data_IF_362866917873
#
_entry.id   IF_362866917873
#
_cell.length_a   1.000
_cell.length_b   1.000
_cell.length_c   1.000
_cell.angle_alpha   90.00
_cell.angle_beta   90.00
_cell.angle_gamma   90.00
#
_symmetry.space_group_name_H-M   'P 1'
#
loop_
_entity.id
_entity.type
_entity.pdbx_description
1 polymer ?
#
# COMPACT_ATOMS: atom_id res chain seq x y z
N UNK A 1 59.54 41.01 -7.10
CA UNK A 1 59.28 39.37 -6.41
C UNK A 1 58.21 39.44 -5.44
N UNK A 2 57.62 40.29 -4.24
CA UNK A 2 57.12 40.17 -3.12
C UNK A 2 55.52 40.35 -3.18
N UNK A 3 55.54 41.22 -3.99
CA UNK A 3 53.52 40.99 -4.85
C UNK A 3 52.91 40.33 -5.39
N UNK A 4 54.02 39.58 -6.68
CA UNK A 4 52.92 38.49 -7.19
C UNK A 4 52.68 37.21 -6.45
N UNK A 5 54.09 37.26 -4.82
CA UNK A 5 53.77 35.86 -3.86
C UNK A 5 52.51 36.30 -3.35
N UNK A 6 52.33 37.48 -3.40
CA UNK A 6 51.23 37.92 -2.05
C UNK A 6 49.56 37.32 -2.73
N UNK A 7 49.51 38.39 -4.14
CA UNK A 7 48.64 37.67 -5.06
C UNK A 7 48.42 36.40 -5.03
N UNK A 8 49.38 35.43 -6.07
CA UNK A 8 49.30 33.99 -5.73
C UNK A 8 48.87 33.17 -4.72
N UNK A 9 49.00 33.78 -3.12
CA UNK A 9 48.65 33.48 -2.03
C UNK A 9 46.85 33.23 -2.09
N UNK A 10 46.70 34.62 -2.11
CA UNK A 10 45.32 34.96 -1.95
C UNK A 10 44.56 34.41 -3.09
N UNK A 11 44.74 34.20 -4.22
CA UNK A 11 44.46 33.38 -5.48
C UNK A 11 44.28 32.01 -4.84
N UNK A 12 45.00 31.21 -4.44
CA UNK A 12 45.08 30.13 -3.67
C UNK A 12 43.82 29.81 -2.29
N UNK A 13 43.89 30.97 -1.73
CA UNK A 13 42.85 31.16 -0.78
C UNK A 13 41.71 30.91 -0.88
N UNK A 14 41.08 31.63 -2.07
CA UNK A 14 39.89 31.94 -2.78
C UNK A 14 39.26 30.26 -3.30
N UNK A 15 39.80 29.84 -3.63
CA UNK A 15 39.80 28.22 -4.43
C UNK A 15 39.66 27.29 -3.25
N UNK A 16 40.42 27.47 -2.09
CA UNK A 16 40.05 26.81 -0.82
C UNK A 16 38.60 26.69 -0.24
N UNK A 17 37.42 27.73 -0.40
CA UNK A 17 36.58 27.94 0.03
C UNK A 17 35.20 27.16 -0.29
N UNK A 18 35.37 26.63 -1.93
CA UNK A 18 34.47 26.20 -2.48
C UNK A 18 33.93 24.56 -1.79
N UNK A 19 33.50 25.11 -0.59
CA UNK A 19 32.42 23.76 0.00
C UNK A 19 31.53 23.80 -0.67
N UNK A 20 31.39 22.04 -1.11
CA UNK A 20 30.22 22.02 -2.27
C UNK A 20 29.14 21.86 -1.32
N UNK A 21 27.85 23.44 -1.22
CA UNK A 21 26.67 22.93 -1.16
C UNK A 21 26.06 22.24 -1.45
N UNK A 22 25.96 21.06 -0.75
CA UNK A 22 24.89 19.95 -0.93
C UNK A 22 23.99 20.82 -0.98
N UNK A 23 23.14 21.01 -2.03
CA UNK A 23 21.71 21.55 -2.39
C UNK A 23 20.80 20.38 -1.68
N UNK A 24 20.22 20.43 -0.34
CA UNK A 24 19.22 20.23 0.34
C UNK A 24 18.16 19.46 -0.58
N UNK A 25 17.47 18.59 -0.56
CA UNK A 25 17.07 17.52 -1.32
C UNK A 25 15.80 18.39 -1.34
N UNK A 26 14.59 18.17 -2.43
CA UNK A 26 13.67 18.42 -2.27
C UNK A 26 12.74 17.78 -1.27
N UNK A 27 12.63 17.97 -0.20
CA UNK A 27 11.40 17.74 1.17
C UNK A 27 9.73 17.22 0.47
N UNK A 28 9.83 15.84 0.87
CA UNK A 28 8.54 15.44 0.49
C UNK A 28 8.12 14.43 1.81
N UNK A 29 6.39 14.66 1.12
CA UNK A 29 5.82 13.36 2.82
C UNK A 29 5.19 12.10 1.84
N UNK A 30 5.22 11.00 2.28
CA UNK A 30 4.75 10.23 1.37
C UNK A 30 4.16 9.16 2.29
N UNK A 31 2.68 9.09 2.79
CA UNK A 31 1.94 8.03 3.11
C UNK A 31 2.01 7.02 2.69
N UNK A 32 2.39 5.72 3.65
CA UNK A 32 1.58 4.39 3.21
C UNK A 32 0.30 4.14 3.90
N UNK A 33 0.09 2.92 3.12
CA UNK A 33 -2.05 2.41 3.58
C UNK A 33 -1.13 1.88 4.90
N UNK A 34 -0.43 1.30 5.28
CA UNK A 34 -0.60 0.69 6.47
C UNK A 34 0.90 0.90 7.25
N UNK A 35 0.62 0.14 8.57
CA UNK A 35 2.35 -0.58 9.16
C UNK A 35 3.60 -0.76 8.42
N UNK A 36 4.64 -0.47 8.76
CA UNK A 36 5.69 -0.98 8.02
C UNK A 36 6.04 -2.19 8.62
N UNK A 37 6.12 -3.05 7.70
CA UNK A 37 6.34 -4.34 7.78
C UNK A 37 6.87 -5.00 6.16
N UNK A 38 6.84 -6.22 5.64
CA UNK A 38 7.56 -6.78 4.42
C UNK A 38 6.57 -6.23 3.57
N UNK A 39 5.62 -5.93 3.76
CA UNK A 39 4.22 -5.87 2.18
C UNK A 39 4.62 -4.71 1.87
N UNK A 40 5.49 -3.49 2.95
CA UNK A 40 5.69 -2.43 2.10
C UNK A 40 7.58 -2.09 1.61
N UNK A 41 7.94 -3.10 1.69
CA UNK A 41 9.26 -3.77 1.09
C UNK A 41 10.28 -2.87 0.05
N UNK A 42 9.44 -2.05 -0.79
CA UNK A 42 10.26 -1.73 -1.64
C UNK A 42 9.89 -0.34 -1.64
N UNK A 43 9.24 0.63 -0.89
CA UNK A 43 9.05 1.67 -0.30
C UNK A 43 10.02 1.97 0.96
N UNK A 44 10.47 0.90 1.44
CA UNK A 44 11.76 0.85 2.23
C UNK A 44 12.81 0.70 2.16
N UNK A 45 12.87 -0.01 1.07
CA UNK A 45 14.69 -0.16 0.38
C UNK A 45 14.43 1.32 -0.85
N UNK A 46 13.63 1.96 -1.51
CA UNK A 46 13.88 2.74 -2.14
C UNK A 46 14.47 4.00 -1.09
N UNK A 47 14.01 4.29 0.13
CA UNK A 47 14.83 5.25 1.18
C UNK A 47 15.74 4.82 1.73
N UNK A 48 16.35 3.57 1.88
CA UNK A 48 17.21 2.83 2.60
C UNK A 48 18.45 2.67 1.92
N UNK A 49 18.49 3.10 0.39
CA UNK A 49 19.19 2.54 -0.39
C UNK A 49 19.86 3.54 -1.06
N UNK A 50 18.76 5.10 -1.03
CA UNK A 50 19.37 6.31 -1.12
C UNK A 50 18.88 6.26 -2.88
N UNK A 51 17.98 5.74 -2.51
CA UNK A 51 16.78 5.89 -4.52
C UNK A 51 16.19 7.27 -4.33
N UNK A 52 15.76 7.56 -3.27
CA UNK A 52 15.20 9.33 -3.49
C UNK A 52 16.36 10.46 -3.08
N UNK A 53 17.13 10.15 -2.34
CA UNK A 53 18.24 10.98 -2.36
C UNK A 53 19.48 11.01 -3.68
N UNK A 54 19.42 10.11 -4.42
CA UNK A 54 20.14 10.52 -5.54
C UNK A 54 19.72 10.97 -6.89
N UNK A 55 18.24 10.63 -6.61
CA UNK A 55 16.97 12.05 -7.55
C UNK A 55 16.91 13.21 -6.84
N UNK A 56 17.72 13.43 -5.59
CA UNK A 56 17.91 14.66 -5.46
C UNK A 56 16.53 14.81 -4.43
N UNK A 57 15.75 14.38 -3.89
CA UNK A 57 14.91 14.08 -2.98
C UNK A 57 15.14 13.76 -1.74
N UNK A 58 14.39 14.35 -0.20
CA UNK A 58 14.09 14.21 0.75
C UNK A 58 12.98 13.43 1.30
N UNK A 59 12.39 11.99 1.12
CA UNK A 59 11.26 11.47 1.79
C UNK A 59 11.28 11.00 2.85
N UNK A 60 10.27 11.84 3.15
CA UNK A 60 9.49 11.27 4.43
C UNK A 60 8.83 9.98 4.57
N UNK A 61 9.16 8.77 4.96
CA UNK A 61 7.75 7.57 4.39
C UNK A 61 7.45 7.53 5.72
N UNK A 62 6.60 7.43 6.31
CA UNK A 62 5.34 7.58 6.81
C UNK A 62 3.76 6.22 6.91
N UNK A 63 4.34 5.45 8.09
CA UNK A 63 2.93 4.58 8.01
C UNK A 63 1.75 5.15 7.97
N UNK A 64 0.92 4.17 7.60
CA UNK A 64 -0.66 4.35 7.50
C UNK A 64 -1.59 3.77 8.40
N UNK A 65 -3.02 4.32 8.92
CA UNK A 65 -3.43 3.56 9.62
C UNK A 65 -4.92 3.88 8.99
N UNK A 66 -6.28 3.46 9.56
CA UNK A 66 -7.48 4.04 8.84
C UNK A 66 -7.54 5.87 9.03
N UNK A 67 -7.01 5.86 10.36
CA UNK A 67 -7.07 7.68 10.70
C UNK A 67 -6.34 8.36 9.83
N UNK A 68 -4.67 7.86 9.75
CA UNK A 68 -4.20 8.46 8.98
C UNK A 68 -3.92 7.99 7.77
N UNK A 69 -5.42 8.29 7.07
CA UNK A 69 -5.18 8.25 5.41
C UNK A 69 -4.92 8.52 4.67
N UNK A 70 -4.31 8.39 3.47
CA UNK A 70 -2.91 8.58 3.34
C UNK A 70 -3.98 9.73 2.15
N UNK A 71 -5.67 9.37 1.18
CA UNK A 71 -6.39 10.59 0.96
C UNK A 71 -6.22 12.17 1.78
N UNK A 72 -6.85 11.91 3.15
CA UNK A 72 -7.16 12.56 3.92
C UNK A 72 -5.69 13.60 3.73
N UNK A 73 -4.65 13.23 3.86
CA UNK A 73 -3.38 13.73 4.40
C UNK A 73 -2.95 14.47 2.88
N UNK A 74 -3.04 14.16 1.51
CA UNK A 74 -2.93 15.06 0.26
C UNK A 74 -4.09 15.78 0.52
N UNK A 75 -5.34 15.98 0.45
CA UNK A 75 -6.32 17.11 0.93
C UNK A 75 -5.72 18.01 1.73
N UNK A 76 -5.60 17.29 3.02
CA UNK A 76 -4.70 18.40 3.94
C UNK A 76 -3.58 19.39 3.86
N UNK A 77 -2.52 18.70 2.67
CA UNK A 77 -1.81 19.03 2.40
C UNK A 77 -0.33 18.78 3.18
N UNK A 78 -0.63 17.58 3.69
CA UNK A 78 0.11 17.18 5.20
C UNK A 78 1.41 15.45 4.38
N UNK A 79 0.65 15.24 3.19
CA UNK A 79 1.27 14.44 2.14
C UNK A 79 1.31 15.44 0.96
N UNK A 80 2.45 14.85 0.27
CA UNK A 80 2.65 14.80 -1.29
C UNK A 80 2.18 13.83 -1.88
N UNK A 81 2.37 12.68 -1.63
CA UNK A 81 1.98 11.36 -2.22
C UNK A 81 1.70 10.46 -1.47
N UNK A 82 1.02 9.62 -2.00
CA UNK A 82 0.49 8.17 -0.83
C UNK A 82 -0.41 7.18 -1.72
N UNK A 83 -0.18 6.22 -0.65
CA UNK A 83 -0.73 5.05 -1.14
C UNK A 83 -2.44 4.22 -0.97
N UNK A 84 -2.74 4.08 -1.56
CA UNK A 84 -4.49 3.82 -1.25
C UNK A 84 -4.86 2.71 -2.13
N UNK A 85 -6.15 2.29 -1.95
CA UNK A 85 -6.63 1.23 -2.63
C UNK A 85 -7.60 2.21 -4.13
N UNK A 86 -7.77 1.24 -4.84
CA UNK A 86 -8.87 1.41 -5.39
C UNK A 86 -10.33 2.02 -5.12
N UNK A 87 -11.22 1.42 -4.14
CA UNK A 87 -11.98 1.71 -3.33
C UNK A 87 -12.04 3.18 -2.83
N UNK A 88 -10.94 3.41 -2.33
CA UNK A 88 -10.79 4.20 -1.79
C UNK A 88 -10.47 5.81 -2.54
N UNK A 89 -9.92 5.40 -3.61
CA UNK A 89 -9.76 6.05 -4.23
C UNK A 89 -11.28 6.81 -5.08
N UNK A 90 -11.64 5.68 -5.81
CA UNK A 90 -13.21 5.98 -6.27
C UNK A 90 -14.27 6.64 -4.87
N UNK A 91 -14.37 6.05 -3.88
CA UNK A 91 -15.01 6.79 -2.77
C UNK A 91 -14.73 8.53 -2.58
N UNK A 92 -13.16 8.53 -2.62
CA UNK A 92 -13.14 9.99 -2.12
C UNK A 92 -13.48 10.96 -3.93
N UNK A 93 -13.18 10.37 -4.97
CA UNK A 93 -13.80 11.22 -5.82
C UNK A 93 -15.31 11.44 -6.15
N UNK A 94 -16.15 10.67 -5.33
CA UNK A 94 -17.28 10.36 -5.43
C UNK A 94 -17.67 11.96 -4.44
N UNK A 95 -16.68 12.11 -3.34
CA UNK A 95 -17.08 13.11 -2.36
C UNK A 95 -16.21 14.08 -2.76
N UNK A 96 -15.86 14.41 -4.26
CA UNK A 96 -15.14 15.62 -4.88
C UNK A 96 -13.48 15.80 -4.60
N UNK A 97 -12.81 14.99 -4.39
CA UNK A 97 -11.40 14.97 -3.97
C UNK A 97 -10.61 14.95 -5.20
N UNK A 98 -9.61 15.55 -5.45
CA UNK A 98 -8.49 16.43 -6.46
C UNK A 98 -7.68 15.49 -6.21
N UNK A 99 -7.26 13.88 -6.83
CA UNK A 99 -6.65 12.97 -6.15
C UNK A 99 -6.28 12.26 -7.89
N UNK A 100 -5.08 11.55 -8.10
CA UNK A 100 -4.77 10.91 -9.26
C UNK A 100 -3.76 9.84 -9.05
N UNK A 101 -4.00 8.70 -9.61
CA UNK A 101 -3.02 7.50 -9.75
C UNK A 101 -2.44 7.79 -10.50
N UNK A 102 -1.31 7.71 -9.76
CA UNK A 102 0.24 7.48 -10.82
C UNK A 102 0.96 6.09 -10.97
N UNK A 103 0.96 5.13 -10.12
CA UNK A 103 0.93 3.58 -9.93
C UNK A 103 0.44 3.02 -9.49
N UNK A 104 0.12 1.82 -9.73
CA UNK A 104 -0.14 0.23 -9.41
C UNK A 104 0.95 -0.26 -8.99
N UNK A 105 0.74 -0.62 -7.46
CA UNK A 105 2.09 -1.41 -7.17
C UNK A 105 1.43 -2.69 -6.96
N UNK A 106 0.67 -3.21 -6.03
CA UNK A 106 -0.34 -4.89 -6.30
C UNK A 106 -1.13 -4.87 -7.02
N UNK A 107 -0.44 -5.76 -8.24
CA UNK A 107 -0.97 -6.37 -9.70
C UNK A 107 -2.21 -7.33 -8.77
N UNK A 108 -2.20 -8.19 -7.71
CA UNK A 108 -3.04 -8.60 -7.30
C UNK A 108 -3.91 -8.55 -6.18
N UNK A 109 -4.92 -8.20 -5.60
CA UNK A 109 -5.59 -7.90 -4.14
C UNK A 109 -4.91 -9.11 -3.23
N UNK A 110 -4.00 -8.51 -2.31
CA UNK A 110 -4.19 -9.02 -0.78
C UNK A 110 -4.91 -9.31 0.24
N UNK A 111 -6.48 -8.67 -0.28
CA UNK A 111 -7.36 -8.89 0.81
C UNK A 111 -7.83 -10.55 0.83
N UNK A 112 -7.99 -10.67 1.64
CA UNK A 112 -8.77 -11.93 2.33
C UNK A 112 -9.42 -11.70 3.56
N UNK A 113 -9.95 -12.87 4.22
CA UNK A 113 -10.62 -13.13 5.09
C UNK A 113 -9.99 -15.00 5.65
N UNK A 114 -9.60 -14.64 7.05
CA UNK A 114 -9.09 -15.60 7.48
C UNK A 114 -10.03 -16.64 8.91
N UNK A 115 -9.87 -17.90 8.74
CA UNK A 115 -10.86 -18.48 9.63
C UNK A 115 -10.80 -19.72 9.80
N UNK A 116 -10.77 -20.35 11.00
CA UNK A 116 -10.75 -21.90 11.33
C UNK A 116 -11.13 -22.99 10.39
N UNK A 117 -10.72 -24.37 10.48
CA UNK A 117 -11.58 -25.20 9.66
C UNK A 117 -11.88 -26.23 10.93
N UNK A 118 -12.24 -25.63 11.89
CA UNK A 118 -13.11 -26.28 12.91
C UNK A 118 -14.82 -25.32 12.63
N UNK A 119 -15.21 -24.96 11.74
CA UNK A 119 -15.92 -24.13 11.28
C UNK A 119 -16.28 -24.42 9.79
N UNK A 120 -17.35 -24.85 9.10
CA UNK A 120 -18.08 -25.06 8.16
C UNK A 120 -17.19 -24.50 7.07
N UNK A 121 -16.69 -24.75 6.08
CA UNK A 121 -15.98 -24.08 5.23
C UNK A 121 -17.12 -22.98 3.70
N UNK A 122 -16.79 -21.81 4.29
CA UNK A 122 -17.31 -21.14 3.22
C UNK A 122 -16.81 -21.06 1.36
N UNK A 123 -18.16 -21.94 0.93
CA UNK A 123 -17.71 -22.44 -0.66
C UNK A 123 -19.00 -21.26 -1.40
N UNK A 124 -19.56 -20.84 -0.60
CA UNK A 124 -20.89 -19.76 -1.39
C UNK A 124 -20.83 -18.63 -0.52
N UNK A 125 -21.05 -17.71 -0.97
CA UNK A 125 -21.70 -15.89 -0.08
C UNK A 125 -22.35 -16.55 0.99
N UNK A 126 -23.23 -17.29 0.42
CA UNK A 126 -24.56 -17.51 1.90
C UNK A 126 -24.03 -18.11 3.08
N UNK A 127 -22.89 -19.03 3.09
CA UNK A 127 -22.48 -19.48 3.88
C UNK A 127 -21.59 -18.55 4.83
N UNK A 128 -21.53 -17.24 4.59
CA UNK A 128 -21.71 -16.19 5.48
C UNK A 128 -22.62 -15.75 6.54
N UNK A 129 -23.68 -16.12 5.96
CA UNK A 129 -24.83 -15.91 7.43
C UNK A 129 -24.61 -16.54 8.49
N UNK A 130 -24.84 -16.44 9.58
CA UNK A 130 -24.89 -16.53 10.68
C UNK A 130 -23.16 -16.23 11.25
N UNK A 131 -22.52 -15.77 10.58
CA UNK A 131 -21.03 -15.54 11.02
C UNK A 131 -20.89 -14.35 11.71
N UNK A 132 -19.80 -14.21 12.79
CA UNK A 132 -19.41 -12.99 13.24
C UNK A 132 -18.13 -12.52 12.41
N UNK A 133 -18.42 -11.42 11.33
CA UNK A 133 -16.93 -10.94 10.51
C UNK A 133 -16.76 -9.81 11.30
N UNK A 134 -15.62 -9.45 11.08
CA UNK A 134 -14.25 -8.35 11.49
C UNK A 134 -14.39 -7.77 9.82
N UNK A 135 -14.55 -6.63 10.59
CA UNK A 135 -14.31 -5.05 9.75
C UNK A 135 -13.65 -4.01 9.88
N UNK A 136 -12.94 -4.01 9.58
CA UNK A 136 -12.24 -2.58 10.00
C UNK A 136 -12.71 -1.48 8.79
N UNK A 137 -13.92 -0.57 9.91
CA UNK A 137 -14.68 0.57 9.31
C UNK A 137 -13.49 1.45 8.65
N UNK A 138 -13.74 1.97 7.56
CA UNK A 138 -12.98 2.99 6.79
C UNK A 138 -11.92 2.37 5.92
N UNK A 139 -11.94 1.24 6.53
CA UNK A 139 -10.77 0.02 5.73
C UNK A 139 -11.55 -0.40 4.24
N UNK A 140 -10.21 -1.00 3.07
CA UNK A 140 -11.34 -1.51 2.00
C UNK A 140 -11.81 -2.67 1.90
N UNK A 141 -11.45 -3.61 3.14
CA UNK A 141 -12.56 -4.50 3.47
C UNK A 141 -13.76 -4.44 3.88
N UNK A 142 -14.07 -3.12 4.34
CA UNK A 142 -15.25 -2.54 3.98
C UNK A 142 -16.17 -2.75 3.18
N UNK A 143 -15.46 -2.17 2.37
CA UNK A 143 -16.47 -1.84 0.40
C UNK A 143 -16.59 -3.30 0.22
N UNK A 144 -15.38 -4.11 -0.14
CA UNK A 144 -15.21 -5.34 -0.43
C UNK A 144 -16.43 -6.31 0.29
N UNK A 145 -16.60 -6.62 1.99
CA UNK A 145 -17.31 -7.40 2.29
C UNK A 145 -18.82 -6.83 1.79
N UNK A 146 -19.05 -5.24 2.22
CA UNK A 146 -20.10 -5.24 1.51
C UNK A 146 -20.86 -5.15 -0.06
N UNK A 147 -19.89 -5.26 -0.74
CA UNK A 147 -19.97 -5.86 -1.96
C UNK A 147 -20.33 -7.56 -2.51
N UNK A 148 -19.50 -8.08 -1.23
CA UNK A 148 -20.41 -9.62 -1.14
C UNK A 148 -21.79 -9.49 -0.58
N UNK A 149 -22.05 -9.01 0.52
CA UNK A 149 -22.90 -8.96 1.13
C UNK A 149 -24.13 -8.30 -0.17
N UNK A 150 -24.04 -7.59 -1.19
CA UNK A 150 -24.91 -6.57 -1.69
C UNK A 150 -25.10 -8.31 -2.87
N UNK A 151 -24.16 -8.81 -3.71
CA UNK A 151 -24.24 -9.81 -4.69
C UNK A 151 -24.90 -11.06 -4.02
N UNK A 152 -25.18 -10.97 -2.91
CA UNK A 152 -26.05 -12.57 -2.26
C UNK A 152 -26.87 -11.93 -1.86
N UNK A 153 -27.29 -10.44 -1.75
CA UNK A 153 -28.46 -10.56 -1.03
C UNK A 153 -28.64 -10.42 0.56
N UNK A 154 -27.07 -10.39 1.47
CA UNK A 154 -27.02 -10.60 2.84
C UNK A 154 -26.79 -9.17 3.21
N UNK A 155 -27.97 -9.44 3.96
CA UNK A 155 -28.17 -8.04 5.08
C UNK A 155 -27.77 -8.36 6.50
N UNK A 156 -28.02 -7.05 7.41
CA UNK A 156 -26.88 -7.09 8.67
C UNK A 156 -27.84 -7.64 9.64
N UNK A 157 -28.95 -8.01 9.14
CA UNK A 157 -30.03 -9.16 9.99
C UNK A 157 -28.86 -10.71 10.12
N UNK A 158 -28.61 -10.92 8.86
CA UNK A 158 -28.15 -12.07 8.90
C UNK A 158 -26.42 -12.48 9.20
N UNK A 159 -26.33 -11.96 9.20
CA UNK A 159 -24.61 -12.00 10.08
C UNK A 159 -24.43 -11.13 11.03
N UNK A 160 -23.65 -11.27 12.04
CA UNK A 160 -22.91 -10.22 12.89
C UNK A 160 -21.58 -9.68 12.80
N UNK A 161 -22.03 -8.19 12.71
CA UNK A 161 -20.30 -7.01 12.19
C UNK A 161 -19.84 -6.88 13.79
N UNK A 162 -18.27 -6.97 13.90
CA UNK A 162 -17.61 -6.45 14.57
C UNK A 162 -16.52 -5.56 14.09
N UNK A 163 -16.18 -4.39 14.47
CA UNK A 163 -15.49 -3.18 13.90
C UNK A 163 -13.98 -4.12 14.89
N UNK A 164 -12.81 -4.23 14.06
CA UNK A 164 -11.53 -4.81 14.07
C UNK A 164 -10.80 -4.10 13.61
N UNK A 165 -9.52 -3.93 14.08
CA UNK A 165 -8.30 -3.23 13.99
C UNK A 165 -7.33 -3.87 14.52
N UNK A 166 -5.82 -3.30 15.12
CA UNK A 166 -4.43 -3.87 15.05
C UNK A 166 -4.72 -4.74 16.18
N UNK A 167 -5.27 -5.48 17.31
CA UNK A 167 -6.07 -6.21 18.18
C UNK A 167 -6.28 -7.36 17.59
N UNK A 168 -5.78 -8.52 17.73
CA UNK A 168 -6.40 -9.80 17.15
C UNK A 168 -6.97 -10.76 18.46
N UNK A 169 -6.84 -9.80 19.47
CA UNK A 169 -7.79 -10.59 20.37
C UNK A 169 -8.60 -11.36 20.43
N UNK A 170 -9.67 -10.33 19.81
CA UNK A 170 -11.14 -11.46 19.18
C UNK A 170 -11.35 -12.44 18.62
N UNK A 171 -10.19 -12.47 17.74
CA UNK A 171 -10.27 -13.67 16.69
C UNK A 171 -9.67 -14.58 16.99
N UNK A 172 -8.74 -14.38 18.09
CA UNK A 172 -7.70 -15.38 19.23
C UNK A 172 -8.65 -15.86 20.15
N UNK A 173 -9.61 -15.19 20.66
CA UNK A 173 -10.78 -15.58 21.86
C UNK A 173 -12.02 -16.12 20.95
N UNK A 174 -11.91 -16.03 19.87
CA UNK A 174 -12.99 -16.94 19.10
C UNK A 174 -14.55 -16.05 19.55
N UNK A 175 -14.15 -14.71 19.13
CA UNK A 175 -15.28 -13.48 19.58
C UNK A 175 -15.66 -13.12 18.33
N UNK A 176 -14.88 -13.53 17.22
CA UNK A 176 -14.62 -12.98 15.41
C UNK A 176 -14.66 -14.37 14.90
N UNK A 177 -15.50 -14.78 13.90
CA UNK A 177 -15.26 -16.45 13.12
C UNK A 177 -14.56 -15.75 12.02
N UNK A 178 -14.58 -14.75 11.50
CA UNK A 178 -13.48 -14.58 10.24
C UNK A 178 -13.16 -13.26 10.20
N UNK A 179 -12.09 -13.37 10.39
CA UNK A 179 -11.23 -11.76 10.03
C UNK A 179 -10.53 -11.14 9.08
N UNK A 180 -10.34 -10.12 8.50
CA UNK A 180 -10.06 -9.63 7.87
C UNK A 180 -8.18 -9.47 7.75
N UNK A 181 -7.83 -10.01 6.68
CA UNK A 181 -5.94 -9.39 6.42
C UNK A 181 -6.01 -9.38 5.36
N UNK A 182 -4.66 -8.59 4.85
CA UNK A 182 -4.05 -8.81 4.04
C UNK A 182 -3.09 -10.09 4.05
N UNK A 183 -3.47 -11.45 3.17
CA UNK A 183 -2.57 -12.84 2.76
C UNK A 183 -0.88 -12.41 2.99
N UNK A 184 -0.48 -11.05 2.78
CA UNK A 184 0.89 -11.11 2.56
C UNK A 184 1.37 -10.69 4.19
N UNK A 185 0.73 -10.23 5.04
CA UNK A 185 1.03 -9.51 6.44
C UNK A 185 0.09 -10.07 7.01
N UNK A 186 -0.59 -9.71 7.88
CA UNK A 186 -1.52 -10.22 8.84
C UNK A 186 -2.05 -11.45 8.62
N UNK A 187 -2.34 -11.97 7.51
CA UNK A 187 -2.48 -13.34 7.22
C UNK A 187 -1.53 -14.22 7.22
N UNK A 188 0.35 -14.16 7.44
CA UNK A 188 1.40 -14.90 7.55
C UNK A 188 1.38 -14.96 8.86
N UNK A 189 0.98 -14.22 9.56
CA UNK A 189 1.23 -13.87 11.24
C UNK A 189 -0.28 -14.76 12.15
N UNK A 190 -1.26 -13.98 11.37
CA UNK A 190 -1.91 -15.50 12.24
C UNK A 190 -2.33 -17.33 11.69
N UNK A 191 -1.85 -17.34 10.38
CA UNK A 191 -1.61 -18.15 10.08
C UNK A 191 -0.62 -19.17 10.73
N UNK A 192 0.51 -18.87 10.97
CA UNK A 192 1.93 -19.36 11.51
C UNK A 192 1.58 -19.63 13.04
N UNK A 193 0.72 -18.38 13.71
CA UNK A 193 0.62 -18.44 14.93
C UNK A 193 -0.63 -19.68 15.56
N UNK A 194 -1.73 -19.44 14.53
CA UNK A 194 -2.80 -20.74 15.02
C UNK A 194 -2.06 -21.85 14.39
N UNK A 195 -1.39 -22.54 13.70
CA UNK A 195 -0.40 -23.48 13.30
C UNK A 195 0.34 -24.16 14.61
N UNK A 196 1.01 -22.89 15.22
CA UNK A 196 1.69 -23.54 16.78
C UNK A 196 0.90 -23.58 17.63
N UNK A 197 -0.09 -23.74 17.57
CA UNK A 197 -1.22 -23.73 18.42
C UNK A 197 -1.91 -24.94 18.03
N UNK A 198 -1.78 -25.43 16.90
CA UNK A 198 -2.32 -26.53 16.79
C UNK A 198 -4.09 -26.72 15.56
N UNK A 199 -3.62 -25.49 15.27
CA UNK A 199 -5.27 -24.87 14.82
C UNK A 199 -4.64 -24.66 13.14
N UNK A 200 -5.95 -25.48 12.13
CA UNK A 200 -5.74 -24.56 10.99
C UNK A 200 -6.70 -23.73 10.47
N UNK A 201 -6.42 -22.97 9.74
CA UNK A 201 -7.37 -21.98 9.30
C UNK A 201 -6.76 -21.93 7.26
N UNK A 202 -8.50 -21.70 6.84
CA UNK A 202 -8.63 -21.39 5.55
C UNK A 202 -8.75 -19.90 5.16
N UNK A 203 -8.40 -19.75 4.05
CA UNK A 203 -8.57 -18.36 3.65
C UNK A 203 -10.18 -17.83 2.48
N UNK A 204 -10.68 -16.93 3.07
CA UNK A 204 -11.51 -16.71 2.02
C UNK A 204 -11.50 -15.51 0.98
N UNK A 205 -11.34 -15.87 -0.12
CA UNK A 205 -10.81 -14.85 -1.26
C UNK A 205 -12.14 -14.37 -2.00
N UNK A 206 -11.82 -12.99 -2.26
CA UNK A 206 -13.07 -12.29 -2.62
C UNK A 206 -12.98 -12.53 -4.09
N UNK A 207 -12.20 -12.39 -4.49
CA UNK A 207 -11.89 -12.53 -6.08
C UNK A 207 -12.42 -14.07 -6.48
N UNK A 208 -12.46 -15.09 -5.46
CA UNK A 208 -13.45 -16.16 -6.34
C UNK A 208 -14.64 -16.28 -6.89
N UNK A 209 -15.35 -14.88 -5.98
CA UNK A 209 -16.75 -14.82 -6.07
C UNK A 209 -17.13 -13.23 -7.32
N UNK A 210 -16.22 -12.90 -7.53
CA UNK A 210 -15.86 -11.96 -8.89
C UNK A 210 -15.66 -10.84 -8.14
N UNK A 211 -14.98 -10.05 -7.29
CA UNK A 211 -14.88 -9.30 -6.06
C UNK A 211 -13.62 -9.07 -6.10
N UNK A 212 -13.03 -8.18 -7.35
CA UNK A 212 -11.59 -8.35 -7.65
C UNK A 212 -10.85 -6.58 -8.29
N UNK A 213 -11.01 -5.93 -6.91
CA UNK A 213 -10.43 -4.53 -6.44
C UNK A 213 -9.04 -4.30 -6.37
N UNK A 214 -8.76 -3.23 -7.08
CA UNK A 214 -7.52 -3.02 -7.45
C UNK A 214 -6.70 -2.43 -6.01
N UNK A 215 -6.03 -3.21 -5.37
CA UNK A 215 -4.96 -2.64 -4.41
C UNK A 215 -4.40 -1.64 -3.79
N UNK A 216 -2.62 -1.73 -3.20
CA UNK A 216 -2.27 -0.70 -3.12
C UNK A 216 -1.53 0.33 -4.26
N UNK A 217 -1.78 1.60 -4.74
CA UNK A 217 -1.45 2.13 -5.95
C UNK A 217 -1.05 3.42 -5.53
N UNK A 218 0.07 3.83 -6.03
CA UNK A 218 0.62 5.73 -5.65
C UNK A 218 -0.22 6.45 -6.43
N UNK A 219 -1.03 7.52 -5.19
CA UNK A 219 -1.74 8.54 -5.47
C UNK A 219 -0.96 9.76 -5.27
N UNK A 220 -1.58 11.09 -5.78
CA UNK A 220 -0.96 12.44 -5.61
C UNK A 220 -2.01 13.43 -5.49
N UNK A 221 -1.92 14.19 -5.67
CA UNK A 221 -2.69 15.47 -5.39
C UNK A 221 -2.99 16.10 -7.44
N UNK A 222 -3.98 16.62 -7.37
CA UNK A 222 -4.17 17.34 -8.72
C UNK A 222 -3.21 18.45 -9.05
N UNK A 223 -3.13 18.97 -7.78
CA UNK A 223 -2.03 20.43 -7.38
C UNK A 223 -0.63 20.02 -7.62
N UNK A 224 -0.36 18.71 -7.07
CA UNK A 224 1.17 18.19 -7.40
C UNK A 224 1.28 18.11 -8.69
N UNK A 225 0.54 17.17 -9.60
CA UNK A 225 0.58 16.69 -11.15
C UNK A 225 0.57 18.04 -12.30
N UNK A 226 -0.42 19.25 -11.77
CA UNK A 226 -0.28 20.58 -12.23
C UNK A 226 1.16 21.28 -12.25
N UNK A 227 1.65 21.69 -10.62
CA UNK A 227 2.70 22.20 -10.69
C UNK A 227 3.74 22.22 -10.54
N UNK A 228 4.14 20.65 -10.06
CA UNK A 228 5.53 20.43 -9.98
C UNK A 228 5.19 18.79 -10.64
N UNK A 229 5.42 18.65 -11.92
CA UNK A 229 4.90 17.96 -13.00
C UNK A 229 6.44 16.78 -13.03
N UNK A 230 7.91 17.23 -12.83
CA UNK A 230 8.79 16.69 -12.89
C UNK A 230 9.33 16.23 -11.21
N UNK A 231 8.78 16.55 -10.24
CA UNK A 231 9.15 16.17 -8.80
C UNK A 231 8.10 14.85 -9.31
N UNK A 232 6.85 14.83 -9.66
CA UNK A 232 6.20 13.51 -9.21
C UNK A 232 7.12 12.63 -10.52
N UNK A 233 7.51 12.55 -11.29
CA UNK A 233 8.40 11.92 -12.12
C UNK A 233 8.98 11.34 -11.43
N UNK A 234 10.33 12.38 -11.22
CA UNK A 234 11.37 12.13 -10.44
C UNK A 234 11.33 10.93 -8.81
N UNK A 235 10.01 11.51 -8.40
CA UNK A 235 9.91 10.65 -7.25
C UNK A 235 8.91 9.56 -6.94
N UNK A 236 8.54 9.13 -8.62
CA UNK A 236 8.06 7.97 -9.01
C UNK A 236 8.99 6.78 -9.30
N UNK A 237 9.67 7.53 -10.07
CA UNK A 237 10.79 6.82 -10.90
C UNK A 237 11.76 6.07 -9.62
N UNK A 238 12.18 6.80 -8.92
CA UNK A 238 13.02 6.75 -7.77
C UNK A 238 12.23 5.22 -6.95
N UNK A 239 11.27 5.42 -6.68
CA UNK A 239 10.42 4.21 -5.67
C UNK A 239 10.10 2.89 -6.69
N UNK A 240 9.74 3.12 -8.10
CA UNK A 240 9.98 1.93 -8.78
C UNK A 240 11.12 1.52 -8.72
N UNK A 241 11.79 1.79 -8.85
CA UNK A 241 13.42 1.77 -9.37
C UNK A 241 13.73 1.12 -7.66
N UNK A 242 13.41 1.42 -6.47
CA UNK A 242 13.80 1.32 -5.33
C UNK A 242 12.82 -0.54 -5.05
N UNK A 243 11.52 -0.64 -5.43
CA UNK A 243 10.57 -1.62 -5.46
C UNK A 243 11.35 -2.95 -6.41
N UNK A 244 11.26 -2.79 -8.15
CA UNK A 244 12.10 -3.09 -8.67
C UNK A 244 13.38 -4.02 -7.94
N UNK A 245 14.40 -3.17 -7.58
CA UNK A 245 15.29 -4.05 -7.00
C UNK A 245 15.12 -4.62 -5.38
N UNK A 246 14.04 -4.06 -4.60
CA UNK A 246 13.84 -4.92 -3.65
C UNK A 246 13.33 -6.16 -3.92
N UNK A 247 12.54 -6.20 -4.99
CA UNK A 247 11.67 -8.11 -5.79
C UNK A 247 12.85 -8.64 -6.42
N UNK A 248 14.13 -8.45 -6.54
CA UNK A 248 15.02 -8.77 -6.89
C UNK A 248 15.88 -9.85 -6.44
N UNK A 249 15.65 -10.95 -6.29
CA UNK A 249 15.88 -12.23 -5.52
C UNK A 249 17.38 -11.87 -5.10
N UNK A 250 17.98 -11.19 -5.75
CA UNK A 250 19.66 -11.26 -5.03
C UNK A 250 19.79 -10.10 -3.76
N UNK A 251 18.82 -9.19 -3.93
CA UNK A 251 18.76 -8.25 -2.90
C UNK A 251 17.70 -8.38 -2.08
N UNK A 252 17.10 -9.77 -1.90
CA UNK A 252 16.44 -10.20 -0.90
C UNK A 252 16.60 -9.59 0.73
N UNK A 253 17.73 -10.28 1.15
CA UNK A 253 18.33 -10.19 2.84
C UNK A 253 18.69 -8.68 2.95
N UNK A 254 18.86 -8.05 2.13
CA UNK A 254 19.38 -6.28 2.05
C UNK A 254 17.36 -6.17 2.29
N UNK A 255 17.28 -6.26 1.35
CA UNK A 255 15.86 -5.43 1.79
C UNK A 255 15.01 -6.14 2.71
N UNK A 256 14.85 -7.24 3.18
CA UNK A 256 14.62 -7.56 4.93
C UNK A 256 15.10 -6.73 5.97
N UNK A 257 16.54 -6.77 5.58
CA UNK A 257 17.25 -6.20 7.02
C UNK A 257 16.77 -4.61 6.86
N UNK A 258 16.37 -4.06 5.73
CA UNK A 258 15.95 -2.94 5.70
C UNK A 258 14.68 -2.21 6.65
N UNK A 259 13.53 -3.49 6.32
CA UNK A 259 12.67 -3.78 6.55
C UNK A 259 12.59 -3.85 8.27
N UNK A 260 13.69 -4.73 8.63
CA UNK A 260 13.71 -5.10 10.41
C UNK A 260 14.13 -3.85 11.32
N UNK A 261 14.56 -3.06 10.65
CA UNK A 261 15.14 -2.21 10.96
C UNK A 261 13.72 -0.83 11.66
N UNK A 262 12.88 -0.52 10.43
CA UNK A 262 11.66 -0.40 11.54
C UNK A 262 10.65 -1.09 11.44
N UNK A 263 10.45 -2.19 11.18
CA UNK A 263 9.49 -3.56 11.62
C UNK A 263 10.29 -4.19 12.91
N UNK A 264 10.76 -3.91 13.91
CA UNK A 264 10.81 -5.09 15.04
C UNK A 264 10.40 -6.04 15.75
N UNK A 265 9.07 -5.76 15.35
CA UNK A 265 8.29 -6.71 16.52
C UNK A 265 8.05 -8.06 15.64
N UNK A 266 8.07 -8.21 14.05
CA UNK A 266 8.09 -9.55 13.03
C UNK A 266 9.81 -10.15 13.22
N UNK A 267 9.40 -11.48 13.87
CA UNK A 267 10.75 -12.18 13.38
C UNK A 267 10.98 -12.17 12.25
N UNK A 268 12.05 -12.79 12.04
CA UNK A 268 13.26 -13.26 10.71
C UNK A 268 12.06 -14.09 9.82
N UNK A 269 11.38 -15.29 10.07
CA UNK A 269 10.88 -16.30 9.36
C UNK A 269 9.77 -15.95 8.87
N UNK A 270 8.92 -14.89 9.42
CA UNK A 270 7.27 -14.42 9.51
C UNK A 270 7.73 -13.08 8.58
N UNK A 271 8.83 -12.53 8.62
CA UNK A 271 9.66 -11.46 7.92
C UNK A 271 9.75 -12.41 5.84
N UNK A 272 10.29 -12.95 6.14
CA UNK A 272 10.65 -13.78 5.03
C UNK A 272 9.42 -14.37 4.04
N UNK A 273 8.31 -15.07 5.00
CA UNK A 273 7.40 -15.30 4.27
C UNK A 273 6.58 -14.13 3.52
N UNK A 274 6.25 -13.32 4.61
CA UNK A 274 5.58 -11.97 3.95
C UNK A 274 6.03 -11.66 2.93
N UNK A 275 7.54 -11.24 3.08
CA UNK A 275 8.23 -10.31 1.70
C UNK A 275 7.98 -11.39 -0.06
N UNK A 276 8.05 -12.84 0.50
CA UNK A 276 8.07 -14.07 -0.36
C UNK A 276 6.08 -13.41 -0.92
N UNK A 277 5.33 -13.62 -0.22
CA UNK A 277 3.86 -13.45 -0.47
C UNK A 277 3.81 -12.07 -1.08
N UNK A 278 4.82 -11.06 -0.87
CA UNK A 278 4.54 -9.54 -1.37
C UNK A 278 5.06 -9.63 -2.92
N UNK A 279 6.22 -10.40 -3.25
CA UNK A 279 6.62 -10.42 -4.65
C UNK A 279 5.64 -11.51 -5.42
N UNK A 280 4.84 -12.01 -5.02
CA UNK A 280 3.82 -12.53 -5.71
C UNK A 280 2.71 -11.88 -6.02
N UNK A 281 2.92 -11.34 -5.50
CA UNK A 281 1.38 -9.88 -5.60
C UNK A 281 2.02 -8.87 -6.18
N UNK A 282 3.08 -8.00 -6.35
CA UNK A 282 3.90 -7.18 -7.08
C UNK A 282 3.95 -7.45 -8.33
N UNK A 283 4.85 -8.63 -8.15
CA UNK A 283 5.44 -9.36 -9.79
C UNK A 283 5.02 -10.22 -10.08
N UNK A 284 3.51 -10.59 -10.27
CA UNK A 284 2.52 -12.70 -10.43
C UNK A 284 3.61 -12.95 -11.72
N UNK A 285 4.25 -11.93 -12.60
CA UNK A 285 4.72 -12.69 -13.45
C UNK A 285 6.18 -11.96 -14.00
N UNK A 286 6.97 -12.47 -14.43
CA UNK A 286 8.43 -11.93 -15.10
C UNK A 286 7.67 -10.74 -16.01
N UNK A 287 6.31 -10.90 -16.84
CA UNK A 287 6.19 -9.72 -18.32
C UNK A 287 5.24 -8.20 -17.52
N UNK A 288 5.45 -8.80 -16.23
CA UNK A 288 4.60 -7.60 -15.30
C UNK A 288 5.61 -6.56 -14.88
N UNK A 289 5.42 -4.87 -15.72
CA UNK A 289 6.15 -4.10 -15.43
C UNK A 289 5.71 -3.30 -13.89
N UNK A 290 6.20 -3.52 -12.77
CA UNK A 290 5.98 -2.95 -11.17
C UNK A 290 5.43 -1.82 -11.59
N UNK A 291 4.26 -0.89 -11.12
CA UNK A 291 3.72 0.28 -11.54
C UNK A 291 2.26 0.41 -12.60
N UNK A 292 2.64 -0.66 -13.23
CA UNK A 292 1.55 -0.45 -14.19
C UNK A 292 0.04 -0.62 -13.83
N UNK A 293 -0.73 0.12 -14.25
CA UNK A 293 -2.09 0.79 -14.32
C UNK A 293 -3.11 -0.19 -15.40
N UNK A 294 -3.65 -1.45 -14.19
CA UNK A 294 -4.72 -2.08 -15.00
C UNK A 294 -6.08 -1.18 -14.97
N UNK A 295 -5.89 -0.16 -16.44
CA UNK A 295 -7.37 0.44 -16.12
C UNK A 295 -8.54 0.19 -16.72
N UNK A 296 -8.91 -1.87 -16.98
CA UNK A 296 -10.10 -2.45 -16.97
C UNK A 296 -10.18 -2.63 -15.24
N UNK A 297 -9.13 -3.15 -14.45
CA UNK A 297 -9.30 -3.37 -12.96
C UNK A 297 -10.11 -2.21 -12.54
N UNK A 298 -9.38 -1.45 -12.81
CA UNK A 298 -9.96 0.24 -12.45
C UNK A 298 -11.36 0.49 -12.31
N UNK A 299 -11.73 0.58 -13.77
CA UNK A 299 -13.33 0.78 -14.32
C UNK A 299 -13.81 -0.53 -13.59
N UNK A 300 -13.97 -1.51 -13.67
CA UNK A 300 -14.32 -2.37 -13.15
C UNK A 300 -14.57 -2.14 -11.48
N UNK A 301 -13.96 -1.87 -10.52
CA UNK A 301 -14.07 -1.25 -9.52
C UNK A 301 -15.07 -0.63 -9.47
N UNK A 302 -14.80 0.69 -9.49
CA UNK A 302 -15.93 1.78 -9.79
C UNK A 302 -17.13 1.22 -10.30
N UNK A 303 -17.44 0.70 -11.72
CA UNK A 303 -18.82 -0.25 -11.88
C UNK A 303 -19.65 -0.81 -10.89
N UNK A 304 -18.76 -1.70 -10.50
CA UNK A 304 -19.02 -2.87 -9.16
C UNK A 304 -19.95 -1.87 -7.77
N UNK A 305 -19.09 -0.57 -7.70
CA UNK A 305 -19.00 0.45 -6.77
C UNK A 305 -20.38 1.17 -6.89
N UNK A 306 -20.64 1.67 -7.90
CA UNK A 306 -21.82 1.95 -8.44
C UNK A 306 -23.01 0.69 -8.44
N UNK A 307 -22.59 0.12 -8.92
CA UNK A 307 -24.04 -1.14 -9.02
C UNK A 307 -24.82 -1.49 -7.40
N UNK A 308 -23.13 -1.37 -7.25
CA UNK A 308 -23.84 -1.54 -5.42
C UNK A 308 -24.06 -0.70 -4.67
N UNK A 309 -24.45 0.51 -4.97
CA UNK A 309 -24.49 1.86 -4.64
C UNK A 309 -23.55 2.22 -3.64
N UNK A 310 -22.50 2.21 -3.47
CA UNK A 310 -21.55 2.88 -2.58
C UNK A 310 -20.79 4.01 -2.95
N UNK A 311 -20.83 4.05 -4.13
CA UNK A 311 -20.89 5.61 -4.83
C UNK A 311 -22.45 6.19 -5.18
N UNK A 312 -22.52 7.56 -5.10
CA UNK A 312 -23.91 8.21 -5.96
C UNK A 312 -23.58 8.08 -7.48
N UNK A 313 -22.32 8.66 -7.99
CA UNK A 313 -22.45 9.11 -9.26
C UNK A 313 -21.28 8.49 -9.58
N UNK A 314 -21.36 8.27 -11.09
CA UNK A 314 -19.79 8.04 -11.90
C UNK A 314 -18.74 9.30 -11.68
N UNK A 315 -17.65 8.23 -10.62
CA UNK A 315 -16.08 9.16 -11.19
C UNK A 315 -15.31 9.27 -12.14
N UNK A 316 -15.83 8.49 -13.17
CA UNK A 316 -15.44 8.35 -14.33
C UNK A 316 -13.64 7.85 -14.43
N UNK A 317 -13.33 7.26 -13.43
CA UNK A 317 -11.94 6.44 -12.84
C UNK A 317 -10.56 6.94 -13.65
N UNK A 318 -10.90 6.42 -15.24
CA UNK A 318 -10.54 6.57 -16.01
C UNK A 318 -9.05 7.59 -16.52
N UNK A 319 -9.92 9.11 -16.03
CA UNK A 319 -9.59 10.23 -16.32
C UNK A 319 -8.89 10.61 -14.95
N UNK A 320 -8.63 9.50 -14.54
CA UNK A 320 -7.68 10.07 -13.14
C UNK A 320 -6.24 8.97 -12.91
N UNK A 321 -6.07 7.99 -14.16
CA UNK A 321 -5.41 7.25 -14.14
C UNK A 321 -3.97 7.74 -14.42
N UNK A 322 -3.43 8.01 -14.50
CA UNK A 322 -1.60 8.40 -15.57
C UNK A 322 -1.18 7.72 -15.24
N UNK A 323 -0.79 7.03 -16.53
CA UNK A 323 0.50 6.08 -16.72
C UNK A 323 1.47 7.00 -16.83
N UNK A 324 2.96 7.35 -16.14
CA UNK A 324 4.02 7.96 -16.38
C UNK A 324 5.10 6.84 -17.00
N UNK A 325 5.58 7.40 -17.87
CA UNK A 325 6.30 6.65 -18.49
C UNK A 325 7.84 6.50 -17.96
#
# INVERSE_FOLDING_TARGET
MRKNLFLFLLFLLVLACATPSFAKGTQLNYRLKWLFNASVAGDIYADAKGYFSDAGLEVNVKEGSPEKNAINELELWYADFGVASADQVVRALDKGAKIFVIAQLFQVNPMQWIYRTDQPEIKTLEDLKGRNIGITFGGNDETIMNTLFAKAGITKKDVTITGVRFDFTPFFMRKVDVWPVYRNSQGVILKDKLAREGEDVYFFNPADFGVNFVANSVVTSEAMLKNNPDLVEKFLNALLKGWEAAMDPKNEEIALEAVKKLDKGTNDDIRKKQFKSTRDLIKPSLSIRIGTIDISAWKQTEAIMLKEKQIKNPVNIGTHLIQIK
#
